data_IF_482989659421
#
_entry.id   IF_482989659421
#
_cell.length_a   1.000
_cell.length_b   1.000
_cell.length_c   1.000
_cell.angle_alpha   90.00
_cell.angle_beta   90.00
_cell.angle_gamma   90.00
#
_symmetry.space_group_name_H-M   'P 1'
#
loop_
_entity.id
_entity.type
_entity.pdbx_description
1 polymer ?
#
# COMPACT_ATOMS: atom_id res chain seq x y z
N UNK A 1 22.67 -15.49 10.90
CA UNK A 1 21.58 -15.87 10.13
C UNK A 1 20.81 -16.75 10.46
N UNK A 2 21.57 -18.08 10.99
CA UNK A 2 21.54 -19.33 11.43
C UNK A 2 20.35 -19.97 12.25
N UNK A 3 20.40 -18.38 13.09
CA UNK A 3 19.56 -18.51 14.67
C UNK A 3 18.37 -18.03 14.65
N UNK A 4 18.11 -16.87 13.54
CA UNK A 4 16.65 -16.31 13.18
C UNK A 4 15.28 -17.36 12.60
N UNK A 5 16.36 -17.72 11.91
CA UNK A 5 15.13 -19.05 11.66
C UNK A 5 14.87 -20.14 11.91
N UNK A 6 15.38 -20.58 13.40
CA UNK A 6 15.59 -21.80 14.33
C UNK A 6 14.17 -21.36 15.49
N UNK A 7 14.32 -19.98 15.55
CA UNK A 7 12.94 -19.60 16.47
C UNK A 7 11.95 -19.35 15.59
N UNK A 8 12.02 -18.78 14.82
CA UNK A 8 11.01 -18.62 13.74
C UNK A 8 10.06 -19.88 13.59
N UNK A 9 10.45 -21.27 13.13
CA UNK A 9 9.90 -22.07 12.93
C UNK A 9 9.51 -22.67 13.98
N UNK A 10 9.90 -22.75 15.51
CA UNK A 10 9.23 -22.83 16.76
C UNK A 10 8.12 -22.34 17.00
N UNK A 11 8.21 -21.32 16.94
CA UNK A 11 6.80 -20.70 17.13
C UNK A 11 5.68 -20.45 16.21
N UNK A 12 5.85 -21.09 14.81
CA UNK A 12 5.19 -21.22 13.81
C UNK A 12 4.28 -22.76 14.22
N UNK A 13 4.78 -23.69 14.54
CA UNK A 13 4.31 -24.75 15.15
C UNK A 13 3.42 -25.11 16.22
N UNK A 14 3.51 -24.29 17.14
CA UNK A 14 2.64 -24.21 18.10
C UNK A 14 1.43 -23.49 18.19
N UNK A 15 1.10 -22.63 16.92
CA UNK A 15 0.09 -22.06 17.02
C UNK A 15 -0.81 -22.99 15.83
N UNK A 16 -0.35 -24.11 15.26
CA UNK A 16 -0.79 -24.98 14.31
C UNK A 16 -2.07 -25.91 14.80
N UNK A 17 -1.92 -25.79 16.15
CA UNK A 17 -3.02 -27.09 17.06
C UNK A 17 -4.13 -26.28 17.75
N UNK A 18 -4.24 -24.95 17.60
CA UNK A 18 -5.77 -24.60 18.06
C UNK A 18 -6.62 -25.37 17.40
N UNK A 19 -8.03 -25.69 17.69
CA UNK A 19 -8.69 -26.12 16.57
C UNK A 19 -9.72 -24.54 16.05
N UNK A 20 -10.23 -24.91 15.00
CA UNK A 20 -10.38 -23.91 14.18
C UNK A 20 -12.32 -23.50 14.35
N UNK A 21 -12.55 -23.82 16.08
CA UNK A 21 -13.94 -23.31 15.92
C UNK A 21 -14.12 -21.92 16.01
N UNK A 22 -12.93 -20.90 16.01
CA UNK A 22 -13.41 -19.52 16.10
C UNK A 22 -12.96 -18.91 14.58
N UNK A 23 -13.12 -19.64 13.52
CA UNK A 23 -12.49 -18.82 11.95
C UNK A 23 -13.46 -18.28 11.84
N UNK A 24 -14.55 -18.00 11.65
CA UNK A 24 -15.52 -17.28 10.81
C UNK A 24 -16.00 -15.82 11.11
N UNK A 25 -14.77 -15.27 12.25
CA UNK A 25 -14.59 -14.01 12.49
C UNK A 25 -13.65 -13.26 12.10
N UNK A 26 -12.85 -13.44 11.37
CA UNK A 26 -11.10 -12.70 10.83
C UNK A 26 -11.99 -11.49 10.23
N UNK A 27 -11.39 -10.59 10.54
CA UNK A 27 -11.43 -9.38 10.23
C UNK A 27 -10.25 -8.88 9.30
N UNK A 28 -10.45 -8.73 8.07
CA UNK A 28 -9.44 -7.86 7.18
C UNK A 28 -8.93 -6.61 8.24
N UNK A 29 -7.72 -6.97 7.32
CA UNK A 29 -6.56 -5.70 8.34
C UNK A 29 -6.32 -4.94 7.35
N UNK A 30 -5.93 -3.79 7.94
CA UNK A 30 -5.45 -2.07 6.93
C UNK A 30 -4.21 -2.69 6.62
N UNK A 31 -3.53 -2.13 5.84
CA UNK A 31 -2.10 -2.01 4.92
C UNK A 31 -1.52 -0.60 5.61
N UNK A 32 -0.31 -0.67 5.60
CA UNK A 32 0.82 0.50 5.91
C UNK A 32 0.21 1.70 5.36
N UNK A 33 -0.86 1.86 4.29
CA UNK A 33 -1.25 3.30 4.25
C UNK A 33 -2.84 3.46 4.95
N UNK A 34 -3.05 2.94 5.98
CA UNK A 34 -4.49 2.87 6.65
C UNK A 34 -5.46 2.24 6.12
N UNK A 35 -5.81 2.01 5.03
CA UNK A 35 -7.32 1.15 4.38
C UNK A 35 -7.07 -0.36 4.40
N UNK A 36 -7.88 -0.97 4.43
CA UNK A 36 -7.65 -2.68 4.53
C UNK A 36 -7.10 -3.42 3.19
N UNK A 37 -6.34 -4.12 3.44
CA UNK A 37 -5.41 -4.44 2.28
C UNK A 37 -4.09 -5.82 2.70
N UNK A 38 -3.21 -5.61 2.11
CA UNK A 38 -2.25 -6.77 1.95
C UNK A 38 -0.81 -6.05 2.95
N UNK A 39 0.49 -5.61 2.46
CA UNK A 39 1.18 -5.02 3.13
C UNK A 39 1.20 -3.46 2.91
N UNK A 40 1.09 -2.99 1.67
CA UNK A 40 1.29 -1.88 1.45
C UNK A 40 0.63 -1.53 0.51
N UNK A 41 0.11 -2.06 -0.65
CA UNK A 41 -1.24 -2.47 -1.28
C UNK A 41 -2.67 -2.05 -0.36
N UNK A 42 -3.52 -1.53 -0.96
CA UNK A 42 -4.67 -1.23 -0.08
C UNK A 42 -5.15 -2.12 -1.36
N UNK A 43 -6.82 -3.23 -0.55
CA UNK A 43 -7.72 -3.35 -1.18
C UNK A 43 -8.89 -2.11 -1.75
N UNK A 44 -10.41 -2.87 -2.52
CA UNK A 44 -11.11 -2.09 -3.01
C UNK A 44 -11.99 -1.60 -1.83
N UNK A 45 -12.03 -2.59 -0.36
CA UNK A 45 -12.44 -2.50 0.49
C UNK A 45 -12.71 -1.65 1.88
N UNK A 46 -13.28 -1.21 2.53
CA UNK A 46 -13.77 -0.22 2.86
C UNK A 46 -13.93 -0.43 4.78
N UNK A 47 -13.38 0.28 5.75
CA UNK A 47 -14.19 -0.17 7.21
C UNK A 47 -15.88 -0.23 6.75
N UNK A 48 -16.93 -0.64 7.46
CA UNK A 48 -17.84 -0.46 7.81
C UNK A 48 -17.95 0.65 8.62
N UNK A 49 -19.47 0.93 8.20
CA UNK A 49 -19.87 2.08 9.54
C UNK A 49 -19.68 2.24 10.50
N UNK A 50 -18.90 3.17 11.53
CA UNK A 50 -18.63 3.16 12.83
C UNK A 50 -17.64 2.31 13.25
N UNK A 51 -17.14 1.86 12.48
CA UNK A 51 -15.40 0.64 12.25
C UNK A 51 -14.38 1.49 12.72
N UNK A 52 -13.72 1.20 13.41
CA UNK A 52 -11.63 1.51 13.12
C UNK A 52 -10.77 0.85 13.21
N UNK A 53 -9.66 1.37 12.97
CA UNK A 53 -8.77 0.51 12.44
C UNK A 53 -7.41 1.13 12.72
N UNK A 54 -5.98 1.05 13.24
CA UNK A 54 -4.74 0.98 14.23
C UNK A 54 -3.99 -0.38 13.61
N UNK A 55 -2.61 0.61 12.97
CA UNK A 55 -1.99 0.37 12.46
C UNK A 55 -0.48 0.92 12.79
N UNK A 56 0.47 -0.05 13.58
CA UNK A 56 1.60 0.30 13.63
C UNK A 56 2.39 -0.64 12.61
N UNK A 57 3.77 -0.07 12.14
CA UNK A 57 4.45 -1.15 11.19
C UNK A 57 6.20 -0.59 11.01
N UNK A 58 7.22 -0.98 10.61
CA UNK A 58 8.26 -0.94 10.25
C UNK A 58 8.36 -1.40 8.87
N UNK A 59 9.24 -0.39 8.62
CA UNK A 59 9.33 -0.99 6.81
C UNK A 59 10.57 -0.68 6.23
N UNK A 60 11.36 -1.22 5.85
CA UNK A 60 12.96 -1.66 5.32
C UNK A 60 12.22 -1.15 3.46
N UNK A 61 13.45 -0.77 2.62
CA UNK A 61 13.18 -0.55 1.54
C UNK A 61 14.44 0.12 1.00
N UNK A 62 15.08 -0.26 0.00
CA UNK A 62 16.22 0.33 -0.77
C UNK A 62 15.95 1.15 -2.07
N UNK A 63 16.37 1.68 -2.61
CA UNK A 63 16.33 2.91 -3.52
C UNK A 63 17.68 3.44 -4.16
N UNK A 64 17.90 3.83 -5.09
CA UNK A 64 19.10 4.42 -5.80
C UNK A 64 18.99 5.89 -6.14
N UNK A 65 20.12 6.17 -5.96
CA UNK A 65 21.59 6.35 -5.96
C UNK A 65 22.29 6.35 -4.39
N UNK A 66 23.37 5.45 -4.61
CA UNK A 66 24.14 5.72 -2.79
C UNK A 66 23.55 4.30 -2.39
N UNK A 67 23.66 3.22 -2.63
CA UNK A 67 23.40 2.01 -1.96
C UNK A 67 21.85 2.57 -0.84
N UNK A 68 21.22 3.25 -0.85
CA UNK A 68 20.60 4.11 0.23
C UNK A 68 19.38 2.81 0.60
N UNK A 69 19.47 2.89 1.40
CA UNK A 69 18.53 1.81 2.52
C UNK A 69 17.23 2.72 3.40
N UNK A 70 15.96 2.54 3.19
CA UNK A 70 15.23 3.73 4.43
C UNK A 70 14.33 2.56 5.30
N UNK A 71 14.45 3.06 6.48
CA UNK A 71 14.13 2.35 7.52
C UNK A 71 12.66 3.33 7.99
N UNK A 72 11.28 2.78 7.53
CA UNK A 72 10.15 3.86 8.04
C UNK A 72 9.59 3.18 9.53
N UNK A 73 9.15 4.03 10.50
CA UNK A 73 8.03 3.65 11.47
C UNK A 73 7.44 4.43 11.22
N UNK A 74 6.07 3.75 11.55
CA UNK A 74 4.42 4.46 11.28
C UNK A 74 3.57 3.80 12.07
N UNK A 75 2.47 4.84 12.00
CA UNK A 75 1.02 4.68 12.81
C UNK A 75 0.04 4.99 11.87
N UNK A 76 -0.92 4.70 11.56
CA UNK A 76 -2.48 4.62 10.75
C UNK A 76 -3.67 4.41 11.64
N UNK A 77 -4.59 5.82 11.52
CA UNK A 77 -5.52 5.32 11.99
C UNK A 77 -6.50 5.82 11.47
N UNK A 78 -7.80 4.80 10.83
CA UNK A 78 -8.91 5.01 10.17
C UNK A 78 -10.17 4.49 11.11
N UNK A 79 -11.11 5.07 10.03
CA UNK A 79 -12.32 5.24 10.75
C UNK A 79 -13.58 5.35 9.54
N UNK A 80 -14.29 4.27 9.71
CA UNK A 80 -15.54 3.71 8.46
C UNK A 80 -16.50 4.95 9.10
N UNK A 81 -16.76 6.28 7.95
CA UNK A 81 -17.87 7.06 8.65
C UNK A 81 -19.63 6.56 8.44
N UNK A 82 -19.13 6.20 6.44
CA UNK A 82 -20.38 4.93 6.56
C UNK A 82 -19.75 3.78 5.75
N UNK A 83 -21.08 3.27 5.19
CA UNK A 83 -20.16 1.88 4.36
C UNK A 83 -19.61 2.15 3.01
N UNK A 84 -19.72 3.29 2.24
CA UNK A 84 -18.56 3.88 1.28
C UNK A 84 -17.58 4.76 1.11
N UNK A 85 -17.47 5.39 2.99
CA UNK A 85 -16.91 6.62 2.90
C UNK A 85 -15.93 6.19 4.09
N UNK A 86 -14.65 6.22 4.35
CA UNK A 86 -13.28 6.25 5.33
C UNK A 86 -13.19 7.63 4.90
N UNK A 87 -12.16 8.04 6.08
CA UNK A 87 -10.99 8.84 6.71
C UNK A 87 -10.12 8.17 7.40
N UNK A 88 -8.35 8.62 7.17
CA UNK A 88 -7.55 8.49 8.11
C UNK A 88 -6.85 9.23 8.06
N UNK A 89 -5.77 9.10 9.13
CA UNK A 89 -4.71 10.16 9.87
C UNK A 89 -3.84 8.66 10.02
N UNK A 90 -2.05 8.96 9.10
CA UNK A 90 -1.22 8.32 9.15
C UNK A 90 0.22 9.41 9.53
N UNK A 91 0.84 8.70 10.38
CA UNK A 91 2.33 9.67 10.95
C UNK A 91 3.56 8.65 10.88
N UNK A 92 4.23 9.19 10.24
CA UNK A 92 5.27 8.53 10.94
C UNK A 92 6.49 9.17 11.50
N UNK A 93 6.20 8.67 12.54
CA UNK A 93 7.79 9.33 14.15
C UNK A 93 8.52 9.27 13.27
N UNK A 94 9.23 8.29 12.78
CA UNK A 94 10.78 8.15 12.69
C UNK A 94 10.98 7.61 11.31
N UNK A 95 11.73 7.66 10.78
CA UNK A 95 12.35 7.56 9.60
C UNK A 95 13.53 7.49 9.85
N UNK A 96 14.27 7.08 8.98
CA UNK A 96 16.11 6.73 9.04
C UNK A 96 15.95 6.33 7.70
N UNK A 97 17.85 6.93 7.05
CA UNK A 97 17.78 6.78 5.94
C UNK A 97 19.68 6.30 6.15
N UNK A 98 19.93 4.87 5.21
CA UNK A 98 21.05 4.87 5.51
C UNK A 98 21.52 4.93 4.19
N UNK A 99 23.12 5.29 3.85
CA UNK A 99 23.44 5.29 2.33
C UNK A 99 25.06 4.47 2.71
N UNK A 100 25.14 3.36 2.01
CA UNK A 100 26.51 2.57 1.79
C UNK A 100 26.98 3.14 0.67
N UNK A 101 27.00 4.21 -0.70
CA UNK A 101 28.16 4.98 -0.92
C UNK A 101 27.73 6.32 -1.24
N UNK A 102 27.84 7.16 -0.13
CA UNK A 102 27.78 8.87 0.17
C UNK A 102 28.21 9.07 -1.07
N UNK A 103 29.52 9.10 -1.77
CA UNK A 103 29.88 9.73 -2.59
C UNK A 103 29.34 9.64 -4.40
N UNK A 104 27.90 8.91 -4.55
CA UNK A 104 27.03 8.94 -5.28
C UNK A 104 25.97 9.98 -5.39
N UNK A 105 26.01 10.77 -4.44
CA UNK A 105 24.61 11.63 -4.18
C UNK A 105 25.80 13.17 -4.70
N UNK A 106 24.66 13.95 -5.10
CA UNK A 106 25.19 15.17 -5.16
C UNK A 106 25.33 16.32 -3.84
N UNK A 107 24.54 15.88 -3.26
CA UNK A 107 24.81 17.29 -1.96
C UNK A 107 25.94 16.17 -0.87
N UNK A 108 26.53 15.49 -1.18
CA UNK A 108 27.88 15.07 -0.57
C UNK A 108 28.98 15.01 -1.46
N UNK A 109 29.05 15.79 -2.84
CA UNK A 109 30.03 15.72 -3.83
C UNK A 109 30.86 17.19 -3.50
N UNK A 110 32.04 17.50 -3.29
CA UNK A 110 32.84 18.54 -3.14
C UNK A 110 32.58 19.15 -3.58
N UNK A 111 32.41 21.08 -3.19
CA UNK A 111 32.19 22.17 -3.42
C UNK A 111 32.77 22.22 -4.71
N UNK A 112 33.80 22.12 -5.39
CA UNK A 112 34.31 22.13 -6.44
C UNK A 112 34.10 21.66 -7.11
N UNK A 113 33.01 20.82 -7.69
CA UNK A 113 31.65 20.20 -8.19
C UNK A 113 31.18 21.86 -9.24
N UNK A 114 31.13 21.46 -10.32
CA UNK A 114 30.21 22.82 -11.10
C UNK A 114 28.59 22.82 -10.13
N UNK A 115 28.18 23.32 -9.81
CA UNK A 115 26.47 23.49 -9.46
C UNK A 115 25.76 22.94 -10.88
N UNK A 116 25.01 22.09 -10.94
CA UNK A 116 24.53 21.14 -12.42
C UNK A 116 23.35 22.65 -12.36
N UNK A 117 23.38 22.86 -14.30
CA UNK A 117 22.92 24.04 -14.70
C UNK A 117 21.52 23.64 -14.91
N UNK A 118 20.11 24.33 -14.46
CA UNK A 118 19.33 24.26 -14.86
C UNK A 118 18.98 25.86 -15.52
N UNK A 119 18.97 26.03 -16.91
CA UNK A 119 18.75 27.01 -17.83
C UNK A 119 18.14 28.47 -17.00
N UNK A 120 17.30 28.24 -15.86
CA UNK A 120 16.75 29.51 -15.76
C UNK A 120 16.75 29.29 -13.86
N UNK A 121 17.29 28.42 -13.67
CA UNK A 121 17.22 28.15 -11.79
C UNK A 121 18.23 27.72 -11.30
N UNK A 122 19.17 28.22 -10.27
CA UNK A 122 20.10 27.08 -10.06
C UNK A 122 19.61 26.19 -9.09
N UNK A 123 19.54 24.91 -9.09
CA UNK A 123 19.91 23.62 -8.36
C UNK A 123 20.68 23.53 -7.26
N UNK A 124 20.20 23.03 -5.80
CA UNK A 124 20.92 23.11 -4.89
C UNK A 124 22.23 21.52 -5.05
N UNK A 125 21.90 21.05 -5.78
CA UNK A 125 22.95 19.84 -5.88
C UNK A 125 23.69 19.74 -7.51
N UNK A 126 24.73 19.52 -7.25
CA UNK A 126 26.06 19.98 -7.80
C UNK A 126 26.36 17.85 -8.91
N UNK A 127 26.87 18.27 -10.02
CA UNK A 127 27.67 17.51 -10.47
C UNK A 127 27.83 15.82 -9.82
N UNK A 128 27.77 15.41 -10.18
CA UNK A 128 29.23 13.77 -9.62
C UNK A 128 30.19 14.21 -10.19
N UNK A 129 30.85 14.58 -11.17
CA UNK A 129 32.05 14.68 -11.41
C UNK A 129 32.26 16.14 -11.76
N UNK A 130 33.60 16.63 -12.05
CA UNK A 130 34.33 17.82 -12.10
C UNK A 130 33.82 18.03 -13.28
N UNK A 131 32.83 18.30 -13.81
CA UNK A 131 32.27 18.57 -15.42
C UNK A 131 31.54 19.07 -15.69
N UNK A 132 31.63 20.57 -15.70
CA UNK A 132 30.47 21.57 -16.46
C UNK A 132 28.99 20.96 -17.15
N UNK A 133 27.63 21.15 -16.52
CA UNK A 133 26.85 20.12 -16.97
C UNK A 133 26.91 18.68 -16.68
N UNK A 134 27.70 18.46 -15.97
CA UNK A 134 27.59 16.66 -15.03
C UNK A 134 26.11 16.84 -14.67
N UNK A 135 25.48 15.82 -14.18
CA UNK A 135 24.35 15.33 -13.95
C UNK A 135 24.02 14.99 -12.77
N UNK A 136 23.50 15.42 -11.50
CA UNK A 136 22.92 14.82 -9.99
C UNK A 136 22.94 13.35 -9.79
N UNK A 137 23.16 13.19 -8.82
CA UNK A 137 22.71 12.02 -8.43
C UNK A 137 22.07 12.09 -6.88
N UNK A 138 20.54 11.64 -6.94
CA UNK A 138 19.53 11.96 -5.64
C UNK A 138 18.65 10.71 -5.64
N UNK A 139 18.37 10.50 -4.66
CA UNK A 139 17.12 9.72 -4.38
C UNK A 139 15.64 10.32 -4.29
N UNK A 140 14.86 10.11 -5.61
CA UNK A 140 14.02 10.72 -5.47
C UNK A 140 12.38 11.08 -4.51
N UNK A 141 12.02 9.90 -4.23
CA UNK A 141 11.61 9.84 -2.87
C UNK A 141 12.70 10.73 -1.05
N UNK A 142 13.98 10.31 -1.66
CA UNK A 142 14.33 11.12 -0.61
C UNK A 142 15.62 12.19 -1.12
N UNK A 143 14.81 13.93 -1.50
CA UNK A 143 15.86 14.15 -2.61
C UNK A 143 17.30 15.11 -1.73
N UNK A 144 16.66 15.27 0.20
CA UNK A 144 17.22 16.05 0.64
C UNK A 144 18.46 14.78 1.35
N UNK A 145 18.34 13.46 0.73
CA UNK A 145 19.16 12.71 2.31
C UNK A 145 20.77 12.61 1.36
N UNK A 146 21.44 12.68 2.42
CA UNK A 146 22.97 13.42 2.15
C UNK A 146 23.96 12.53 2.82
N UNK A 147 23.17 12.09 4.13
CA UNK A 147 23.90 11.03 5.17
C UNK A 147 23.47 10.33 5.88
N UNK A 148 23.57 8.87 6.35
CA UNK A 148 22.98 8.58 7.30
C UNK A 148 22.62 9.30 8.47
N UNK A 149 20.93 9.57 8.98
CA UNK A 149 20.53 10.60 9.59
C UNK A 149 18.94 9.82 9.66
N UNK A 150 18.60 10.28 10.56
CA UNK A 150 17.04 10.22 11.17
C UNK A 150 16.28 11.34 11.46
N UNK A 151 14.75 11.04 11.24
CA UNK A 151 14.38 12.04 11.54
C UNK A 151 12.83 11.75 11.17
N UNK A 152 11.52 13.00 11.68
CA UNK A 152 10.21 12.90 11.18
C UNK A 152 9.77 12.82 9.72
N UNK A 153 9.02 11.84 9.71
CA UNK A 153 8.21 12.08 8.43
C UNK A 153 7.00 13.02 7.95
N UNK A 154 6.24 12.38 7.44
CA UNK A 154 4.92 13.81 6.87
C UNK A 154 3.72 12.66 7.40
N UNK A 155 3.04 13.97 8.22
CA UNK A 155 1.72 13.51 8.54
C UNK A 155 0.84 13.23 6.95
N UNK A 156 -0.13 12.40 7.03
CA UNK A 156 -0.69 12.14 6.04
C UNK A 156 -2.19 11.94 6.56
N UNK A 157 -3.19 13.12 5.88
CA UNK A 157 -4.72 12.61 6.11
C UNK A 157 -5.11 12.28 4.79
N UNK A 158 -6.00 11.80 5.14
CA UNK A 158 -6.96 11.27 3.56
C UNK A 158 -7.85 10.63 3.47
N UNK A 159 -8.91 10.18 2.53
CA UNK A 159 -10.24 9.82 2.48
C UNK A 159 -10.58 8.94 1.45
N UNK A 160 -11.05 7.36 1.27
CA UNK A 160 -11.76 7.08 0.18
C UNK A 160 -12.79 6.63 0.61
N UNK A 161 -13.50 6.73 -0.97
CA UNK A 161 -14.79 6.37 -1.32
C UNK A 161 -14.41 5.16 -2.01
N UNK A 162 -15.80 3.97 -1.55
CA UNK A 162 -15.66 2.98 -2.43
C UNK A 162 -17.44 2.81 -3.17
N UNK A 163 -17.03 3.48 -4.00
CA UNK A 163 -18.42 2.91 -5.15
C UNK A 163 -19.10 1.53 -5.16
N UNK A 164 -18.36 0.52 -4.96
CA UNK A 164 -18.68 -0.74 -5.46
C UNK A 164 -18.06 -1.55 -4.38
N UNK A 165 -18.36 -2.85 -3.90
CA UNK A 165 -18.17 -3.78 -2.85
C UNK A 165 -18.54 -4.82 -2.91
N UNK A 166 -17.55 -5.61 -2.78
CA UNK A 166 -18.24 -7.26 -2.93
C UNK A 166 -19.46 -7.53 -1.83
N UNK A 167 -18.85 -7.07 -0.56
CA UNK A 167 -19.70 -7.19 0.92
C UNK A 167 -20.76 -6.11 0.31
N UNK A 168 -21.36 -5.21 -0.22
CA UNK A 168 -22.58 -5.02 -0.82
C UNK A 168 -23.60 -5.93 -2.16
N UNK A 169 -22.78 -6.57 -2.38
CA UNK A 169 -22.97 -7.68 -3.52
C UNK A 169 -22.31 -7.37 -4.47
N UNK A 170 -21.75 -6.71 -5.28
CA UNK A 170 -20.89 -5.90 -6.28
C UNK A 170 -20.39 -7.02 -6.76
N UNK A 171 -19.55 -7.25 -8.26
CA UNK A 171 -18.91 -8.27 -8.73
C UNK A 171 -17.43 -7.81 -8.22
N UNK A 172 -16.65 -6.38 -7.84
CA UNK A 172 -15.37 -6.72 -7.76
C UNK A 172 -15.95 -5.44 -6.31
N UNK A 173 -15.00 -5.06 -6.09
CA UNK A 173 -14.70 -4.05 -4.73
C UNK A 173 -13.61 -3.07 -5.49
N UNK A 174 -14.46 -1.87 -5.52
CA UNK A 174 -13.53 -0.81 -6.23
C UNK A 174 -13.99 0.92 -5.16
N UNK A 175 -12.39 1.27 -4.87
CA UNK A 175 -12.48 2.49 -4.51
C UNK A 175 -11.02 3.39 -4.48
N UNK A 176 -11.95 4.74 -4.53
CA UNK A 176 -11.12 5.93 -4.80
C UNK A 176 -10.21 6.47 -3.92
N UNK A 177 -9.41 6.89 -3.63
CA UNK A 177 -8.33 7.55 -1.81
C UNK A 177 -7.54 8.45 -2.78
N UNK A 178 -7.96 9.78 -1.92
CA UNK A 178 -7.06 10.64 -1.65
C UNK A 178 -6.40 11.12 -0.26
N UNK A 179 -4.91 11.10 -0.42
CA UNK A 179 -4.38 11.76 0.71
C UNK A 179 -3.63 12.74 0.50
N UNK A 180 -3.03 13.63 1.08
CA UNK A 180 -2.72 14.75 1.62
C UNK A 180 -1.74 14.39 2.65
N UNK A 181 -0.22 14.84 1.88
CA UNK A 181 1.02 14.92 2.70
C UNK A 181 1.41 16.38 3.37
N UNK A 182 1.15 15.89 4.65
CA UNK A 182 1.48 17.58 5.11
C UNK A 182 2.89 17.49 5.93
N UNK A 183 4.27 18.24 5.26
CA UNK A 183 5.20 18.32 6.03
C UNK A 183 5.64 18.39 7.63
N UNK A 184 5.92 17.91 8.43
CA UNK A 184 6.41 18.03 9.86
C UNK A 184 7.42 19.09 9.60
N UNK A 185 8.44 19.28 8.86
CA UNK A 185 9.62 20.07 8.90
C UNK A 185 9.53 21.10 7.36
N UNK A 186 9.75 22.22 7.86
CA UNK A 186 9.79 23.38 6.54
C UNK A 186 10.95 24.01 6.61
N UNK A 187 12.06 23.89 7.70
CA UNK A 187 13.16 24.72 7.33
C UNK A 187 14.44 23.81 6.56
N UNK A 188 15.04 24.52 5.75
CA UNK A 188 15.87 24.25 4.87
C UNK A 188 17.06 23.56 5.72
N UNK A 189 17.58 23.91 6.87
CA UNK A 189 18.62 23.13 7.46
C UNK A 189 17.77 21.95 8.25
N UNK A 190 16.78 21.88 8.68
CA UNK A 190 16.21 20.39 9.08
C UNK A 190 15.78 19.45 8.18
N UNK A 191 15.75 19.84 7.06
CA UNK A 191 15.22 18.49 6.02
C UNK A 191 16.73 18.28 5.17
N UNK A 192 17.97 19.51 5.17
CA UNK A 192 19.05 18.44 4.96
C UNK A 192 20.00 17.80 5.87
N UNK A 193 19.65 18.50 7.48
CA UNK A 193 20.19 17.53 8.56
C UNK A 193 19.47 16.07 8.66
N UNK A 194 18.00 15.92 8.30
CA UNK A 194 17.42 14.74 8.52
C UNK A 194 17.20 14.26 7.07
N UNK A 195 17.15 14.78 5.93
CA UNK A 195 16.95 14.05 4.56
C UNK A 195 15.91 13.12 4.43
N UNK A 196 14.73 13.51 5.54
CA UNK A 196 13.72 12.58 5.55
C UNK A 196 12.59 12.87 4.92
N UNK A 197 12.22 14.17 4.42
CA UNK A 197 11.25 14.29 3.67
C UNK A 197 11.49 15.59 3.11
N UNK A 198 10.67 15.96 1.79
CA UNK A 198 10.80 17.05 0.92
C UNK A 198 10.36 18.60 1.67
N UNK A 199 9.89 18.55 2.60
CA UNK A 199 8.85 19.98 3.62
C UNK A 199 7.61 20.70 2.65
N UNK A 200 7.92 20.08 1.86
CA UNK A 200 6.26 20.45 0.94
C UNK A 200 5.00 19.39 0.93
N UNK A 201 3.86 20.62 0.41
CA UNK A 201 2.92 19.50 0.39
C UNK A 201 2.97 18.41 -0.48
N UNK A 202 2.26 17.79 -0.32
CA UNK A 202 1.72 16.64 -1.42
C UNK A 202 0.59 16.20 -1.91
N UNK A 203 -0.20 15.91 -2.88
CA UNK A 203 -1.60 15.36 -2.94
C UNK A 203 -1.27 14.07 -3.82
N UNK A 204 -1.50 12.77 -3.67
CA UNK A 204 -2.15 11.55 -4.09
C UNK A 204 -3.44 11.34 -4.02
N UNK A 205 -4.07 11.14 -5.44
CA UNK A 205 -4.57 10.15 -6.04
C UNK A 205 -4.84 9.03 -6.26
N UNK A 206 -5.64 8.03 -5.84
CA UNK A 206 -5.40 6.51 -6.08
C UNK A 206 -7.15 6.00 -6.02
N UNK A 207 -6.53 4.77 -7.00
CA UNK A 207 -7.69 4.08 -7.70
C UNK A 207 -7.64 2.28 -6.92
N UNK A 208 -7.77 1.63 -6.32
CA UNK A 208 -8.10 0.33 -5.71
C UNK A 208 -8.99 -0.40 -5.95
N UNK A 209 -8.51 -1.71 -6.73
CA UNK A 209 -9.60 -2.99 -7.04
C UNK A 209 -9.81 -4.20 -5.93
N UNK A 210 -9.87 -4.72 -5.76
CA UNK A 210 -9.98 -5.66 -5.41
C UNK A 210 -10.94 -6.84 -5.75
N UNK A 211 -10.88 -8.34 -5.60
CA UNK A 211 -11.99 -9.52 -6.04
C UNK A 211 -11.60 -10.61 -4.90
N UNK A 212 -12.77 -11.53 -4.82
CA UNK A 212 -12.14 -12.56 -4.20
C UNK A 212 -12.35 -14.14 -5.32
N UNK A 213 -11.74 -14.75 -4.95
CA UNK A 213 -11.67 -15.96 -5.81
C UNK A 213 -12.12 -17.18 -5.27
N UNK A 214 -12.37 -18.11 -5.88
CA UNK A 214 -12.37 -19.59 -5.68
C UNK A 214 -13.09 -20.27 -4.11
N UNK A 215 -14.08 -19.71 -3.98
CA UNK A 215 -15.08 -19.32 -2.43
C UNK A 215 -14.30 -19.04 -1.81
N UNK A 216 -13.85 -17.63 -1.43
CA UNK A 216 -13.05 -17.39 -0.76
C UNK A 216 -11.60 -17.43 0.27
N UNK A 217 -10.85 -18.19 -1.17
CA UNK A 217 -9.46 -18.99 -1.01
C UNK A 217 -8.53 -18.56 -1.29
N UNK A 218 -9.17 -16.47 -2.58
CA UNK A 218 -8.02 -16.20 -2.21
C UNK A 218 -8.39 -14.62 -2.70
N UNK A 219 -8.22 -13.62 -2.07
CA UNK A 219 -8.38 -12.41 -2.51
C UNK A 219 -7.23 -11.59 -3.26
N UNK A 220 -7.61 -11.30 -4.38
CA UNK A 220 -6.82 -10.27 -5.06
C UNK A 220 -6.99 -8.41 -5.13
N UNK A 221 -5.44 -7.80 -4.95
CA UNK A 221 -6.04 -6.70 -4.86
C UNK A 221 -4.96 -5.67 -5.83
N UNK A 222 -5.44 -4.57 -6.28
CA UNK A 222 -4.59 -3.82 -7.42
C UNK A 222 -4.62 -2.83 -7.36
N UNK A 223 -3.86 -1.38 -7.62
CA UNK A 223 -3.60 -0.01 -6.95
C UNK A 223 -2.76 0.33 -7.84
N UNK A 224 -3.79 1.85 -8.24
CA UNK A 224 -3.06 2.95 -9.16
C UNK A 224 -3.08 4.08 -8.51
N UNK A 225 -2.20 4.45 -8.27
CA UNK A 225 -2.39 6.00 -7.79
C UNK A 225 -0.76 6.91 -8.19
N UNK A 226 -1.03 8.31 -8.30
CA UNK A 226 -0.58 9.59 -8.89
C UNK A 226 -0.66 10.44 -7.70
N UNK A 227 0.79 10.80 -7.51
CA UNK A 227 1.15 11.69 -6.94
C UNK A 227 2.02 12.80 -7.71
N UNK A 228 1.13 14.04 -7.42
CA UNK A 228 1.87 15.65 -7.22
C UNK A 228 2.80 15.97 -6.25
N UNK A 229 3.79 15.98 -6.74
CA UNK A 229 4.35 16.32 -6.26
C UNK A 229 4.94 18.19 -5.83
N UNK A 230 5.95 18.54 -4.85
CA UNK A 230 6.16 20.34 -4.81
C UNK A 230 6.91 20.82 -4.95
N UNK A 231 7.76 21.28 -5.70
CA UNK A 231 9.93 21.46 -5.59
C UNK A 231 10.17 22.39 -4.08
N UNK A 232 10.63 21.61 -3.67
CA UNK A 232 11.17 22.56 -2.33
C UNK A 232 11.72 23.60 -2.56
N UNK A 233 11.74 24.48 -1.88
CA UNK A 233 11.27 26.11 -1.39
C UNK A 233 12.24 26.44 -0.66
N UNK A 234 13.49 27.06 -0.11
CA UNK A 234 13.84 27.98 0.48
C UNK A 234 14.03 29.58 0.46
N UNK A 235 13.58 30.44 1.18
CA UNK A 235 13.60 31.64 0.88
C UNK A 235 12.64 32.47 -0.53
N UNK A 236 11.37 31.32 -0.81
CA UNK A 236 10.67 31.68 -1.93
C UNK A 236 11.83 31.08 -3.02
N UNK A 237 12.46 30.58 -3.18
CA UNK A 237 13.67 30.28 -4.10
C UNK A 237 13.52 28.70 -4.27
N UNK A 238 13.02 27.97 -5.59
CA UNK A 238 13.07 26.83 -6.13
C UNK A 238 14.33 26.47 -6.19
N UNK A 239 14.50 25.24 -4.77
CA UNK A 239 15.98 24.33 -4.91
C UNK A 239 16.26 23.36 -5.85
N UNK A 240 15.34 22.56 -6.33
CA UNK A 240 15.06 21.57 -7.53
C UNK A 240 13.52 21.25 -7.93
N UNK A 241 13.55 21.00 -9.30
CA UNK A 241 12.47 20.01 -9.11
C UNK A 241 12.12 18.80 -9.36
N UNK A 242 11.01 18.49 -8.97
CA UNK A 242 10.67 17.04 -8.33
C UNK A 242 9.87 16.24 -9.37
N UNK A 243 10.14 15.26 -9.69
CA UNK A 243 9.16 14.32 -10.36
C UNK A 243 7.95 14.05 -9.95
N UNK A 244 7.16 13.71 -10.64
CA UNK A 244 5.37 13.17 -9.77
C UNK A 244 5.82 11.95 -10.04
N UNK A 245 4.82 11.54 -9.22
CA UNK A 245 4.86 9.64 -8.73
C UNK A 245 4.18 8.75 -9.33
N UNK A 246 3.91 8.19 -10.37
CA UNK A 246 2.88 6.67 -10.72
C UNK A 246 3.53 5.95 -9.78
N UNK A 247 2.69 5.36 -9.43
CA UNK A 247 3.14 3.84 -8.81
C UNK A 247 1.13 2.79 -9.14
N UNK A 248 1.70 1.59 -9.61
CA UNK A 248 1.51 0.36 -9.87
C UNK A 248 1.70 -0.55 -8.50
N UNK A 249 0.32 -1.26 -8.18
CA UNK A 249 0.58 -2.19 -7.27
C UNK A 249 -0.41 -3.42 -7.57
N UNK A 250 -0.12 -4.50 -7.02
CA UNK A 250 -0.49 -5.89 -7.14
C UNK A 250 -0.82 -6.71 -5.68
N UNK A 251 -1.20 -7.44 -5.06
CA UNK A 251 -1.12 -7.96 -3.98
C UNK A 251 -2.28 -9.13 -4.21
N UNK A 252 -1.69 -10.61 -3.18
CA UNK A 252 -2.74 -11.87 -2.80
C UNK A 252 -2.89 -11.85 -1.65
N UNK A 253 -3.40 -12.33 -0.79
CA UNK A 253 -3.66 -12.99 -0.03
C UNK A 253 -4.34 -14.24 0.18
N UNK A 254 -3.68 -14.95 0.64
CA UNK A 254 -4.09 -16.97 0.17
C UNK A 254 -4.73 -16.84 1.80
N UNK A 255 -6.08 -17.89 1.80
CA UNK A 255 -6.82 -18.29 2.74
C UNK A 255 -7.30 -17.32 3.86
N UNK A 256 -7.87 -16.23 3.09
CA UNK A 256 -8.45 -14.84 4.15
C UNK A 256 -9.15 -15.21 5.08
N UNK A 257 -9.43 -16.28 5.18
CA UNK A 257 -10.25 -16.63 6.75
C UNK A 257 -9.81 -17.78 7.54
N UNK A 258 -8.56 -17.99 7.11
CA UNK A 258 -7.23 -19.00 8.04
C UNK A 258 -6.80 -17.63 8.54
N UNK A 259 -6.13 -18.27 10.18
CA UNK A 259 -5.66 -17.62 11.07
C UNK A 259 -3.93 -17.32 10.79
N UNK A 260 -3.66 -18.05 9.82
CA UNK A 260 -2.15 -18.07 9.32
C UNK A 260 -2.66 -17.49 7.29
N UNK A 261 -2.48 -16.75 7.02
CA UNK A 261 -2.78 -16.13 5.47
C UNK A 261 -1.32 -15.81 4.84
N UNK A 262 -0.56 -16.73 3.79
CA UNK A 262 0.00 -16.61 2.99
C UNK A 262 0.13 -15.25 2.07
N UNK A 263 0.90 -14.20 2.10
CA UNK A 263 0.78 -12.78 1.52
C UNK A 263 1.55 -12.62 0.33
N UNK A 264 1.44 -12.13 -0.57
CA UNK A 264 2.57 -11.82 -1.85
C UNK A 264 2.01 -10.23 -2.51
N UNK A 265 2.76 -9.10 -2.49
CA UNK A 265 2.74 -7.69 -3.30
C UNK A 265 3.53 -7.47 -4.01
N UNK A 266 3.89 -7.02 -4.87
CA UNK A 266 4.52 -6.22 -5.83
C UNK A 266 3.90 -4.58 -6.47
N UNK A 267 4.99 -3.56 -6.19
CA UNK A 267 4.59 -2.70 -6.39
C UNK A 267 5.67 -1.64 -7.30
N UNK A 268 5.38 -0.67 -8.35
CA UNK A 268 6.14 -0.03 -9.12
C UNK A 268 5.72 1.17 -8.73
N UNK A 269 7.30 1.93 -8.83
CA UNK A 269 7.68 3.27 -8.29
C UNK A 269 7.99 4.14 -9.96
N UNK A 270 7.16 4.52 -10.55
CA UNK A 270 7.62 5.40 -11.67
C UNK A 270 7.63 7.34 -11.41
N UNK A 271 8.55 7.46 -11.60
CA UNK A 271 9.20 8.84 -11.94
C UNK A 271 8.65 9.70 -12.65
N UNK A 272 7.67 10.58 -13.20
CA UNK A 272 7.21 11.23 -14.70
C UNK A 272 7.11 12.02 -14.25
N UNK A 273 7.22 13.28 -15.08
CA UNK A 273 7.29 14.62 -15.54
C UNK A 273 8.61 15.26 -15.78
N UNK A 274 8.54 16.78 -15.87
CA UNK A 274 9.75 17.32 -15.99
C UNK A 274 10.51 17.55 -14.56
N UNK A 275 11.81 17.09 -14.55
CA UNK A 275 12.50 17.41 -13.23
C UNK A 275 13.76 17.18 -13.42
N UNK A 276 14.32 17.68 -11.90
CA UNK A 276 15.77 17.91 -11.60
C UNK A 276 16.36 16.69 -13.04
N UNK A 277 17.81 16.99 -14.03
CA UNK A 277 17.94 15.45 -14.04
C UNK A 277 18.88 14.67 -13.31
N UNK A 278 18.34 13.46 -13.14
CA UNK A 278 19.07 12.66 -12.29
C UNK A 278 19.72 11.39 -12.79
N UNK A 279 20.78 11.31 -12.88
CA UNK A 279 22.12 9.92 -13.11
C UNK A 279 22.00 9.29 -12.09
N UNK A 280 21.12 8.75 -11.17
CA UNK A 280 21.58 7.60 -10.95
C UNK A 280 21.87 6.45 -11.39
N UNK A 281 22.63 6.23 -10.72
CA UNK A 281 23.61 4.54 -11.46
C UNK A 281 22.78 3.35 -10.96
N UNK A 282 22.05 3.30 -11.26
CA UNK A 282 21.16 2.24 -11.04
C UNK A 282 19.32 2.87 -11.31
N UNK A 283 18.78 1.83 -11.64
CA UNK A 283 17.06 2.01 -12.07
C UNK A 283 16.30 2.92 -10.78
N UNK A 284 15.77 4.23 -11.67
CA UNK A 284 15.13 5.40 -11.29
C UNK A 284 13.74 4.56 -10.72
N UNK A 285 13.40 3.93 -11.45
CA UNK A 285 11.77 3.43 -11.17
C UNK A 285 12.37 2.07 -10.41
N UNK A 286 11.98 1.86 -8.95
CA UNK A 286 12.16 0.78 -8.20
C UNK A 286 10.83 0.11 -8.63
N UNK A 287 11.38 -1.58 -8.61
CA UNK A 287 10.21 -2.55 -8.28
C UNK A 287 10.58 -3.48 -7.12
N UNK A 288 9.61 -3.17 -5.95
CA UNK A 288 9.70 -3.53 -4.54
C UNK A 288 8.33 -4.88 -4.73
N UNK A 289 9.05 -5.99 -4.61
CA UNK A 289 8.23 -6.97 -4.44
C UNK A 289 8.48 -8.00 -2.97
N UNK A 290 7.12 -8.01 -1.93
CA UNK A 290 7.16 -8.36 -0.38
C UNK A 290 5.81 -9.75 -0.87
N UNK A 291 7.11 -10.69 -0.28
CA UNK A 291 6.48 -11.83 0.23
C UNK A 291 6.26 -12.13 1.38
N UNK A 292 5.22 -12.77 2.30
CA UNK A 292 5.03 -13.39 3.76
C UNK A 292 4.04 -13.82 4.22
N UNK A 293 4.03 -13.42 5.64
CA UNK A 293 2.34 -14.00 6.05
C UNK A 293 1.46 -13.17 7.04
N UNK A 294 0.69 -13.21 7.33
CA UNK A 294 -0.11 -12.62 8.33
C UNK A 294 -0.91 -13.71 9.46
N UNK A 295 -0.25 -13.31 10.38
CA UNK A 295 -0.88 -14.51 11.56
C UNK A 295 -2.05 -13.51 12.23
N UNK A 296 -2.98 -14.20 12.85
CA UNK A 296 -4.30 -13.32 13.64
C UNK A 296 -4.01 -14.68 14.65
N UNK A 297 -3.61 -13.61 16.07
CA UNK A 297 -3.71 -14.01 17.36
C UNK A 297 -5.12 -13.99 17.72
N UNK A 298 -5.79 -13.24 17.34
CA UNK A 298 -7.36 -13.01 17.77
C UNK A 298 -7.54 -12.53 16.40
N UNK A 299 -9.36 -12.17 16.70
CA UNK A 299 -10.14 -11.98 15.06
C UNK A 299 -10.18 -10.66 14.55
N UNK A 300 -9.64 -9.90 15.48
CA UNK A 300 -9.32 -8.34 15.58
C UNK A 300 -8.28 -8.11 15.67
N UNK A 301 -7.13 -8.76 15.32
CA UNK A 301 -5.86 -8.41 16.05
C UNK A 301 -4.90 -9.31 15.04
N UNK A 302 -3.77 -8.65 14.23
CA UNK A 302 -3.13 -9.62 13.63
C UNK A 302 -1.62 -8.54 13.31
N UNK A 303 -0.46 -9.72 13.11
CA UNK A 303 0.54 -9.22 12.85
C UNK A 303 1.02 -9.96 11.65
N UNK A 304 1.11 -9.18 10.73
CA UNK A 304 2.03 -8.87 9.61
C UNK A 304 3.35 -8.97 9.53
N UNK A 305 4.30 -10.39 9.03
CA UNK A 305 5.89 -10.55 8.90
C UNK A 305 6.11 -10.96 6.88
N UNK A 306 6.75 -9.41 6.38
CA UNK A 306 7.28 -9.81 5.17
C UNK A 306 8.80 -9.71 4.76
N UNK A 307 9.26 -10.51 3.87
CA UNK A 307 10.53 -10.16 3.14
C UNK A 307 10.29 -9.32 1.91
N UNK A 308 11.00 -8.37 1.99
CA UNK A 308 11.02 -7.23 0.82
C UNK A 308 12.12 -7.67 0.16
N UNK A 309 11.99 -7.76 -1.51
CA UNK A 309 13.22 -7.37 -2.55
C UNK A 309 13.24 -6.66 -3.15
N UNK A 310 13.78 -5.46 -3.75
CA UNK A 310 13.75 -4.55 -5.09
C UNK A 310 14.53 -5.32 -5.66
N UNK A 311 14.02 -5.55 -7.12
CA UNK A 311 14.16 -6.25 -7.75
C UNK A 311 15.42 -5.93 -9.26
N UNK A 312 14.95 -4.68 -9.65
CA UNK A 312 15.57 -4.24 -10.60
C UNK A 312 16.60 -3.06 -10.04
N UNK A 313 17.02 -2.87 -8.77
CA UNK A 313 18.38 -2.29 -8.37
C UNK A 313 19.70 -2.89 -8.50
N UNK A 314 20.08 -3.24 -9.82
CA UNK A 314 20.97 -4.04 -9.98
C UNK A 314 22.44 -3.76 -9.08
N UNK A 315 22.79 -2.69 -9.04
CA UNK A 315 23.96 -1.75 -8.63
C UNK A 315 23.68 -1.97 -7.21
N UNK A 316 22.86 -2.59 -6.40
CA UNK A 316 22.60 -2.29 -5.26
C UNK A 316 22.90 -3.23 -4.48
N UNK A 317 23.95 -2.24 -3.22
CA UNK A 317 24.50 -3.64 -2.01
C UNK A 317 23.60 -4.43 -1.40
N UNK A 318 22.56 -3.83 -1.19
CA UNK A 318 21.85 -4.39 0.05
C UNK A 318 20.30 -4.25 -0.54
N UNK A 319 19.63 -5.46 -1.58
CA UNK A 319 18.17 -5.12 -2.15
C UNK A 319 17.23 -5.56 -1.38
N UNK A 320 17.36 -5.93 0.05
CA UNK A 320 16.86 -6.76 1.03
C UNK A 320 15.96 -5.64 2.33
N UNK A 321 14.64 -5.81 2.41
CA UNK A 321 14.24 -5.12 3.26
C UNK A 321 13.07 -6.01 3.69
N UNK A 322 11.95 -5.36 4.79
CA UNK A 322 11.01 -6.20 5.64
C UNK A 322 9.89 -5.13 5.91
N UNK A 323 8.40 -5.91 5.73
CA UNK A 323 7.53 -5.41 5.98
C UNK A 323 7.01 -6.13 7.36
N UNK A 324 7.25 -5.19 8.72
CA UNK A 324 6.49 -5.80 10.15
C UNK A 324 5.60 -4.84 10.44
N UNK A 325 4.15 -5.21 10.46
CA UNK A 325 2.95 -4.39 10.95
C UNK A 325 2.03 -5.12 11.62
N UNK A 326 1.37 -4.33 12.84
CA UNK A 326 0.49 -5.11 13.58
C UNK A 326 -0.83 -3.74 13.20
N UNK A 327 -1.89 -4.98 12.82
CA UNK A 327 -2.95 -4.54 13.22
C UNK A 327 -4.04 -4.65 14.06
N UNK A 328 -5.02 -3.96 14.42
CA UNK A 328 -6.12 -3.89 14.88
C UNK A 328 -7.50 -3.14 14.50
N UNK A 329 -8.75 -4.35 14.39
CA UNK A 329 -9.52 -3.35 13.83
C UNK A 329 -10.69 -4.09 14.62
N UNK A 330 -11.31 -3.11 14.83
CA UNK A 330 -13.20 -2.89 15.67
C UNK A 330 -14.54 -2.80 14.65
N UNK A 331 -14.69 -3.53 14.53
CA UNK A 331 -16.11 -3.69 13.71
C UNK A 331 -17.59 -3.15 15.09
N UNK A 332 -18.21 -2.27 14.95
CA UNK A 332 -19.09 -2.10 16.01
C UNK A 332 -19.99 -3.43 15.35
N UNK A 333 -20.86 -3.47 14.13
CA UNK A 333 -21.38 -4.10 13.38
C UNK A 333 -21.25 -5.60 12.96
N UNK A 334 -21.36 -6.81 13.26
CA UNK A 334 -21.01 -8.10 12.52
C UNK A 334 -21.28 -8.31 11.49
N UNK A 335 -20.34 -8.65 10.15
CA UNK A 335 -20.41 -8.21 8.94
C UNK A 335 -21.59 -9.03 8.61
N UNK A 336 -22.43 -8.29 7.71
CA UNK A 336 -23.53 -9.14 7.32
C UNK A 336 -23.17 -9.88 6.06
N UNK A 337 -23.31 -11.43 6.39
CA UNK A 337 -23.47 -12.16 5.52
C UNK A 337 -22.94 -12.31 4.11
N UNK A 338 -22.37 -12.49 3.36
CA UNK A 338 -22.20 -12.25 2.15
C UNK A 338 -23.43 -12.68 0.80
N UNK A 339 -24.19 -12.31 0.55
CA UNK A 339 -25.57 -12.59 0.16
C UNK A 339 -25.56 -13.64 -0.60
N UNK A 340 -25.91 -14.64 -0.76
CA UNK A 340 -26.17 -16.06 -1.40
C UNK A 340 -27.21 -16.12 -2.15
N UNK A 341 -26.74 -16.55 -3.83
CA UNK A 341 -27.45 -16.83 -4.25
C UNK A 341 -29.40 -17.42 -4.00
N UNK A 342 -30.53 -16.74 -4.53
CA UNK A 342 -31.53 -17.53 -4.26
C UNK A 342 -32.19 -18.93 -5.24
N UNK A 343 -32.53 -19.79 -4.12
CA UNK A 343 -32.88 -20.89 -4.69
C UNK A 343 -34.06 -21.15 -5.44
N UNK A 344 -34.24 -21.59 -6.69
CA UNK A 344 -35.83 -21.84 -7.26
C UNK A 344 -36.00 -23.38 -7.57
N UNK A 345 -36.93 -23.70 -7.79
CA UNK A 345 -37.45 -25.39 -8.19
C UNK A 345 -38.66 -24.56 -9.02
N UNK A 346 -38.75 -25.37 -10.08
CA UNK A 346 -39.55 -25.03 -11.27
C UNK A 346 -40.70 -26.52 -11.54
N UNK A 347 -41.98 -26.57 -10.86
CA UNK A 347 -42.93 -27.77 -11.49
C UNK A 347 -43.54 -27.22 -12.73
N UNK A 348 -43.83 -27.85 -13.91
CA UNK A 348 -45.25 -27.44 -14.64
C UNK A 348 -46.24 -28.86 -14.16
N UNK A 349 -47.58 -28.55 -14.51
CA UNK A 349 -48.08 -29.50 -14.36
C UNK A 349 -48.76 -30.63 -15.30
N UNK A 350 -48.03 -30.33 -16.63
CA UNK A 350 -48.39 -31.04 -17.54
C UNK A 350 -46.80 -31.58 -17.76
N UNK A 351 -46.47 -32.41 -18.39
CA UNK A 351 -45.06 -33.37 -18.50
C UNK A 351 -44.48 -32.30 -20.06
N UNK A 352 -45.78 -32.44 -20.70
CA UNK A 352 -45.32 -32.01 -22.12
C UNK A 352 -46.92 -31.82 -23.08
N UNK A 353 -46.73 -30.72 -23.51
CA UNK A 353 -48.01 -29.92 -24.84
C UNK A 353 -47.18 -29.95 -26.02
N UNK A 354 -48.61 -30.11 -26.64
CA UNK A 354 -48.61 -29.92 -28.32
C UNK A 354 -48.94 -28.87 -28.71
N UNK A 355 -47.59 -28.37 -29.70
CA UNK A 355 -47.35 -26.75 -30.29
C UNK A 355 -48.92 -26.72 -30.90
N UNK A 356 -49.57 -25.32 -31.24
CA UNK A 356 -50.49 -25.35 -31.12
C UNK A 356 -52.03 -25.89 -31.12
N UNK A 357 -52.08 -26.47 -29.95
CA UNK A 357 -53.14 -27.27 -28.72
C UNK A 357 -54.17 -26.00 -28.38
N UNK A 358 -53.57 -24.89 -28.00
CA UNK A 358 -54.07 -23.81 -27.38
C UNK A 358 -54.31 -24.29 -25.58
N UNK A 359 -53.29 -25.67 -25.25
CA UNK A 359 -53.24 -25.78 -23.96
C UNK A 359 -52.44 -24.58 -23.32
N UNK A 360 -52.77 -24.46 -21.90
CA UNK A 360 -52.18 -23.80 -20.76
C UNK A 360 -51.66 -24.66 -19.85
N UNK A 361 -50.86 -24.15 -19.76
CA UNK A 361 -49.88 -25.18 -18.35
C UNK A 361 -49.89 -23.82 -17.36
N UNK A 362 -50.13 -24.47 -16.07
CA UNK A 362 -49.87 -24.10 -14.92
C UNK A 362 -48.32 -24.22 -14.54
N UNK A 363 -47.23 -23.36 -14.30
CA UNK A 363 -45.69 -23.54 -13.93
C UNK A 363 -46.15 -23.30 -12.40
N UNK A 364 -45.52 -23.62 -11.36
CA UNK A 364 -45.33 -23.10 -10.10
C UNK A 364 -43.78 -23.31 -9.58
N UNK A 365 -43.67 -22.01 -9.46
CA UNK A 365 -42.35 -21.65 -8.63
C UNK A 365 -42.27 -21.82 -6.72
N UNK A 366 -41.65 -22.88 -6.29
CA UNK A 366 -40.86 -22.58 -5.18
C UNK A 366 -39.31 -22.33 -5.29
N UNK A 367 -39.35 -20.87 -4.76
CA UNK A 367 -37.73 -19.65 -4.77
C UNK A 367 -38.12 -19.60 -3.24
N UNK A 368 -36.82 -19.59 -2.96
CA UNK A 368 -36.20 -19.17 -1.07
C UNK A 368 -34.68 -18.88 -1.43
N UNK A 369 -34.77 -17.78 -0.44
CA UNK A 369 -33.78 -16.94 -0.73
C UNK A 369 -32.97 -16.92 0.59
N UNK A 370 -31.73 -17.48 1.23
CA UNK A 370 -31.15 -18.32 2.23
C UNK A 370 -30.89 -17.34 3.20
N UNK A 371 -30.57 -15.69 2.28
CA UNK A 371 -30.21 -14.51 3.23
C UNK A 371 -32.04 -13.90 3.53
N UNK A 372 -33.37 -14.97 3.63
CA UNK A 372 -34.11 -13.98 3.79
C UNK A 372 -34.56 -12.38 2.95
N UNK A 373 -33.76 -12.42 1.50
CA UNK A 373 -34.27 -11.33 1.02
C UNK A 373 -35.39 -11.44 -0.05
N UNK A 374 -36.39 -10.00 -0.28
CA UNK A 374 -37.06 -10.17 -1.13
C UNK A 374 -37.12 -10.87 -2.69
N UNK A 375 -38.11 -11.86 -3.03
CA UNK A 375 -37.86 -12.47 -4.33
C UNK A 375 -38.51 -11.55 -5.53
N UNK A 376 -38.14 -11.17 -6.50
CA UNK A 376 -38.99 -10.66 -7.42
C UNK A 376 -38.90 -11.45 -8.80
#
# INVERSE_FOLDING_TARGET
MKAVWRVGALLLLSFALVPATFADDLRPMPSTTGTLGVFTVDSGYLLPRRAFAITNYASKFSRMPGNTTILTFGTVVSVGITDWFNVHVGWEPYRYTHMGVPSQLSLRTPVTNPPYPNATNPTIFRGLTVVPGSAPGYVEEFPLANRNAGGVGDVVVGFKIGPFSEWRGDWFSLAIRNDFFIPTRRSFGDLLDNGTQTGQFGWQGSVSMSRTWWKDRIVSSSNLSYRITRDPRANRVRMFQQADVLRLGGGTIFLPKHRIQPMTETVFTIYTGTSTQNTTFGARDPMDSVWGVRLYPWANFAVDVGFRRTGNLKEHGDKSGFVIKMGTVYWHEKPKPVNRQPMASCSAEKASVYAESGDTVGVRVMASDPDNDPLS
#
